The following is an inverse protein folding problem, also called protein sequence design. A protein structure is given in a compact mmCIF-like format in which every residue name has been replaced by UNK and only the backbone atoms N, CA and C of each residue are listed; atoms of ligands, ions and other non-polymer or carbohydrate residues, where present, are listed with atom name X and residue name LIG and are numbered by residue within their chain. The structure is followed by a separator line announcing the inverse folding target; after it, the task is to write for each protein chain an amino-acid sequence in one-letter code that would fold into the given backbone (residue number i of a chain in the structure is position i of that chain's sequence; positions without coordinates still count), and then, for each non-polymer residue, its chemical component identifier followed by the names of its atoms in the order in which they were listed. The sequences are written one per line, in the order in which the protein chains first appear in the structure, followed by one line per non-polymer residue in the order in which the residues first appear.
data_IF_242201737904
#
_entry.id   IF_242201737904
#
_cell.length_a   1.000
_cell.length_b   1.000
_cell.length_c   1.000
_cell.angle_alpha   90.00
_cell.angle_beta   90.00
_cell.angle_gamma   90.00
#
_symmetry.space_group_name_H-M   'P 1'
#
loop_
_entity.id
_entity.type
_entity.pdbx_description
1 polymer ?
#
# COMPACT_ATOMS: atom_id res chain seq x y z
N UNK A 1 -26.34 -12.13 4.75
CA UNK A 1 -24.53 -11.79 4.34
C UNK A 1 -24.11 -10.73 3.27
N UNK A 2 -25.03 -10.80 2.41
CA UNK A 2 -24.98 -10.12 1.34
C UNK A 2 -24.52 -8.85 1.27
N UNK A 3 -25.05 -7.96 2.29
CA UNK A 3 -24.99 -6.79 2.41
C UNK A 3 -23.59 -6.10 3.14
N UNK A 4 -23.43 -7.33 4.12
CA UNK A 4 -21.69 -7.05 5.16
C UNK A 4 -20.57 -7.20 4.35
N UNK A 5 -21.19 -8.37 2.76
CA UNK A 5 -19.89 -8.68 1.74
C UNK A 5 -19.64 -8.03 1.36
N UNK A 6 -21.05 -6.75 0.96
CA UNK A 6 -20.87 -5.78 -0.08
C UNK A 6 -20.11 -4.62 0.59
N UNK A 7 -20.79 -4.32 1.08
CA UNK A 7 -19.88 -3.41 2.34
C UNK A 7 -18.47 -3.37 2.64
N UNK A 8 -18.06 -4.73 2.82
CA UNK A 8 -16.62 -4.85 3.07
C UNK A 8 -15.98 -5.03 1.97
N UNK A 9 -17.12 -5.46 0.50
CA UNK A 9 -16.11 -5.27 -0.39
C UNK A 9 -15.88 -3.72 -1.47
N UNK A 10 -16.89 -3.04 -0.91
CA UNK A 10 -16.53 -1.38 -1.11
C UNK A 10 -15.75 -0.75 -0.15
N UNK A 11 -15.14 -1.31 1.08
CA UNK A 11 -13.68 -0.96 1.60
C UNK A 11 -12.64 -1.43 1.15
N UNK A 12 -12.89 -2.84 0.49
CA UNK A 12 -11.45 -3.33 -0.36
C UNK A 12 -10.78 -3.94 0.57
N UNK A 13 -8.80 -4.19 0.03
CA UNK A 13 -8.05 -4.52 0.91
C UNK A 13 -8.13 -4.55 2.38
N UNK A 14 -8.53 -2.77 3.18
CA UNK A 14 -8.22 -2.95 4.59
C UNK A 14 -9.18 -3.53 4.85
N UNK A 15 -10.49 -3.56 4.51
CA UNK A 15 -11.44 -4.89 5.36
C UNK A 15 -11.13 -6.17 5.30
N UNK A 16 -10.38 -6.49 4.30
CA UNK A 16 -10.00 -8.11 4.32
C UNK A 16 -9.07 -8.35 5.95
N UNK A 17 -8.00 -7.32 5.65
CA UNK A 17 -6.82 -7.04 6.33
C UNK A 17 -7.36 -7.01 7.98
N UNK A 18 -8.11 -6.22 8.56
CA UNK A 18 -8.66 -6.14 9.73
C UNK A 18 -9.33 -7.43 10.19
N UNK A 19 -10.32 -7.83 9.43
CA UNK A 19 -10.87 -9.28 9.30
C UNK A 19 -10.42 -10.20 9.96
N UNK A 20 -9.27 -10.49 9.44
CA UNK A 20 -8.79 -11.31 9.47
C UNK A 20 -7.45 -11.06 10.91
N UNK A 21 -7.18 -10.18 11.32
CA UNK A 21 -6.54 -9.46 12.63
C UNK A 21 -7.42 -9.64 13.66
N UNK A 22 -8.87 -8.95 13.55
CA UNK A 22 -9.98 -9.86 14.49
C UNK A 22 -10.25 -10.83 14.73
N UNK A 23 -10.00 -12.00 13.38
CA UNK A 23 -10.00 -13.58 14.03
C UNK A 23 -9.20 -13.82 14.47
N UNK A 24 -7.83 -12.91 14.57
CA UNK A 24 -6.81 -13.60 15.37
C UNK A 24 -6.61 -12.83 17.02
N UNK A 25 -7.35 -12.11 17.16
CA UNK A 25 -7.60 -11.52 18.96
C UNK A 25 -8.23 -12.17 19.91
N UNK A 26 -9.20 -13.01 19.17
CA UNK A 26 -10.08 -13.66 20.37
C UNK A 26 -11.25 -13.48 20.77
N UNK A 27 -11.23 -11.91 20.43
CA UNK A 27 -12.63 -11.39 21.24
C UNK A 27 -13.55 -10.98 19.85
N UNK A 28 -14.74 -10.84 20.72
CA UNK A 28 -15.71 -10.19 19.49
C UNK A 28 -16.31 -8.81 19.40
N UNK A 29 -17.01 -8.24 18.86
CA UNK A 29 -17.18 -6.95 18.66
C UNK A 29 -16.91 -5.76 18.72
N UNK A 30 -16.85 -4.50 19.17
CA UNK A 30 -15.81 -3.62 19.67
C UNK A 30 -14.37 -3.80 20.00
N UNK A 31 -14.28 -4.74 21.09
CA UNK A 31 -13.33 -5.07 21.17
C UNK A 31 -12.11 -5.57 20.33
N UNK A 32 -12.88 -6.54 19.68
CA UNK A 32 -11.95 -7.20 18.84
C UNK A 32 -11.42 -6.28 17.49
N UNK A 33 -12.43 -5.32 17.60
CA UNK A 33 -11.65 -3.94 16.55
C UNK A 33 -10.74 -3.63 17.00
N UNK A 34 -11.24 -2.94 18.36
CA UNK A 34 -9.88 -2.17 18.77
C UNK A 34 -8.42 -2.47 19.32
N UNK A 35 -8.56 -4.13 19.42
CA UNK A 35 -7.84 -5.74 19.67
C UNK A 35 -6.66 -4.87 18.19
N UNK A 36 -7.82 -5.26 17.56
CA UNK A 36 -6.64 -5.66 16.30
C UNK A 36 -6.77 -4.24 15.69
N UNK A 37 -7.25 -3.12 15.53
CA UNK A 37 -6.20 -1.82 15.38
C UNK A 37 -5.08 -1.74 16.12
N UNK A 38 -5.23 -1.63 17.54
CA UNK A 38 -4.11 -1.96 18.10
C UNK A 38 -2.85 -2.63 17.74
N UNK A 39 -3.45 -3.78 17.11
CA UNK A 39 -1.82 -4.82 16.50
C UNK A 39 -1.67 -4.51 15.30
N UNK A 40 -2.51 -3.84 14.86
CA UNK A 40 -1.76 -3.51 13.17
C UNK A 40 -0.92 -2.52 13.33
N UNK A 41 -1.13 -1.67 14.22
CA UNK A 41 0.49 -0.31 14.44
C UNK A 41 0.60 0.26 15.40
N UNK A 42 1.64 0.48 15.64
CA UNK A 42 2.56 1.60 16.40
C UNK A 42 1.83 2.61 17.15
N UNK A 43 1.09 2.83 18.83
CA UNK A 43 0.46 3.90 19.38
C UNK A 43 -0.55 2.88 19.01
N UNK A 44 -1.09 1.73 18.95
CA UNK A 44 -2.28 1.12 19.48
C UNK A 44 -3.46 1.57 18.22
N UNK A 45 -4.38 2.00 18.64
CA UNK A 45 -5.95 1.82 17.83
C UNK A 45 -5.23 3.09 16.85
N UNK A 46 -4.88 3.69 16.81
CA UNK A 46 -4.65 5.13 15.97
C UNK A 46 -3.49 4.95 14.81
N UNK A 47 -2.63 4.25 15.51
CA UNK A 47 -1.57 3.48 14.52
C UNK A 47 -2.25 2.48 13.31
N UNK A 48 -3.27 1.64 14.26
CA UNK A 48 -3.84 0.43 12.85
C UNK A 48 -4.63 1.68 12.38
N UNK A 49 -5.59 2.36 12.86
CA UNK A 49 -6.06 3.33 11.83
C UNK A 49 -5.27 3.97 10.43
N UNK A 50 -4.17 4.29 11.06
CA UNK A 50 -3.18 5.03 9.65
C UNK A 50 -2.91 4.04 9.06
N UNK A 51 -2.75 3.40 9.46
CA UNK A 51 -2.11 2.01 8.79
C UNK A 51 -3.25 1.76 7.30
N UNK A 52 -3.85 1.32 8.27
CA UNK A 52 -5.40 0.51 6.96
C UNK A 52 -5.68 1.99 5.98
N UNK A 53 -5.95 3.47 6.83
CA UNK A 53 -5.81 4.24 5.92
C UNK A 53 -5.11 4.06 4.70
N UNK A 54 -3.77 4.04 5.16
CA UNK A 54 -2.49 4.08 3.94
C UNK A 54 -2.89 3.05 2.69
N UNK A 55 -3.44 1.66 3.60
CA UNK A 55 -3.15 0.51 2.46
C UNK A 55 -4.29 0.97 2.07
N UNK A 56 -5.98 1.82 1.99
CA UNK A 56 -6.80 2.00 1.62
C UNK A 56 -6.28 2.55 0.42
N UNK A 57 -5.54 3.48 0.98
CA UNK A 57 -5.03 4.65 -0.38
C UNK A 57 -3.95 4.42 -1.47
N UNK A 58 -3.44 3.43 -1.19
CA UNK A 58 -2.19 2.35 -2.09
C UNK A 58 -3.08 1.56 -2.76
N UNK A 59 -4.37 0.70 -2.03
CA UNK A 59 -5.48 -0.28 -3.00
C UNK A 59 -5.84 0.66 -3.80
N UNK A 60 -6.79 1.93 -3.72
CA UNK A 60 -7.19 2.42 -4.82
C UNK A 60 -6.19 2.96 -5.74
N UNK A 61 -5.40 3.49 -5.66
CA UNK A 61 -4.10 3.61 -6.26
C UNK A 61 -3.79 2.59 -7.46
N UNK A 62 -3.31 1.61 -6.36
CA UNK A 62 -3.44 0.31 -7.37
C UNK A 62 -4.32 -0.50 -8.15
N UNK A 63 -5.23 -0.05 -7.85
CA UNK A 63 -6.66 -0.17 -9.03
C UNK A 63 -7.05 0.36 -9.93
N UNK A 64 -6.77 1.47 -9.77
CA UNK A 64 -7.13 2.45 -10.68
C UNK A 64 -6.02 2.95 -11.62
N UNK A 65 -4.98 3.10 -11.17
CA UNK A 65 -3.43 3.37 -12.04
C UNK A 65 -2.41 2.60 -12.50
N UNK A 66 -2.69 1.18 -11.48
CA UNK A 66 -1.48 0.01 -11.82
C UNK A 66 -0.38 0.43 -11.32
N UNK A 67 0.11 -0.68 -10.84
CA UNK A 67 1.88 -0.53 -10.24
C UNK A 67 2.24 0.22 -10.77
N UNK A 68 2.44 -0.10 -12.20
CA UNK A 68 3.52 0.45 -13.21
C UNK A 68 3.84 1.72 -13.37
N UNK A 69 2.31 2.35 -13.63
CA UNK A 69 2.57 3.79 -13.68
C UNK A 69 3.04 4.60 -12.56
N UNK A 70 2.26 3.85 -11.15
CA UNK A 70 2.16 4.40 -10.09
C UNK A 70 4.36 4.38 -9.73
N UNK A 71 4.45 3.56 -10.00
CA UNK A 71 6.13 3.44 -9.89
C UNK A 71 6.82 4.61 -10.50
N UNK A 72 6.56 4.63 -12.16
CA UNK A 72 7.10 5.46 -12.66
C UNK A 72 6.93 7.09 -12.26
N UNK A 73 5.43 7.50 -11.90
CA UNK A 73 4.89 8.66 -11.20
C UNK A 73 6.01 8.96 -10.03
N UNK A 74 6.13 8.14 -9.37
CA UNK A 74 6.67 7.91 -7.67
C UNK A 74 8.02 8.35 -8.02
N UNK A 75 8.90 7.89 -9.29
CA UNK A 75 10.05 8.13 -9.58
C UNK A 75 10.07 9.67 -10.34
N UNK A 76 9.68 9.69 -11.23
CA UNK A 76 9.57 10.67 -11.52
C UNK A 76 9.11 12.09 -11.20
N UNK A 77 8.12 12.13 -10.06
CA UNK A 77 8.50 13.02 -8.73
C UNK A 77 9.13 13.30 -8.17
N UNK A 78 10.37 12.03 -7.78
CA UNK A 78 11.22 12.23 -7.11
C UNK A 78 12.45 12.94 -8.06
N UNK A 79 12.91 12.76 -9.49
CA UNK A 79 13.64 12.90 -9.69
C UNK A 79 13.34 14.94 -10.24
N UNK A 80 12.35 14.73 -10.06
CA UNK A 80 11.61 16.70 -10.12
C UNK A 80 11.58 17.05 -8.76
N UNK A 81 11.83 16.61 -7.61
CA UNK A 81 12.24 17.26 -6.59
C UNK A 81 14.26 17.18 -5.95
N UNK A 82 14.42 16.87 -7.05
CA UNK A 82 16.20 17.07 -7.40
C UNK A 82 16.96 16.17 -7.06
N UNK A 83 16.58 15.32 -6.61
CA UNK A 83 17.09 13.49 -6.27
C UNK A 83 18.06 12.75 -7.36
N UNK A 84 19.40 12.40 -7.18
CA UNK A 84 20.07 12.22 -8.72
C UNK A 84 20.31 10.88 -8.97
N UNK A 85 19.62 11.26 -10.47
CA UNK A 85 18.88 9.97 -11.35
C UNK A 85 19.90 8.78 -10.76
N UNK A 86 21.28 8.70 -10.30
CA UNK A 86 22.23 7.79 -10.10
C UNK A 86 22.01 6.80 -9.20
N UNK A 87 21.44 7.67 -7.77
CA UNK A 87 20.83 7.11 -7.00
C UNK A 87 19.47 6.21 -6.92
N UNK A 88 18.16 7.36 -8.15
CA UNK A 88 17.07 6.25 -8.31
C UNK A 88 17.47 4.97 -9.05
N UNK A 89 18.14 4.70 -9.80
CA UNK A 89 18.53 3.76 -10.80
C UNK A 89 19.54 2.68 -9.68
N UNK A 90 19.61 3.05 -8.80
CA UNK A 90 20.92 1.98 -7.66
C UNK A 90 19.54 1.58 -6.76
N UNK A 91 18.74 2.31 -6.58
CA UNK A 91 17.46 1.58 -5.65
C UNK A 91 16.51 1.11 -6.65
N UNK A 92 16.48 1.02 -7.64
CA UNK A 92 15.18 0.46 -8.47
C UNK A 92 16.32 -0.93 -9.06
N UNK A 93 17.46 -1.08 -8.88
CA UNK A 93 18.41 -2.37 -9.08
C UNK A 93 17.91 -3.42 -7.99
N UNK A 94 17.67 -2.49 -6.70
CA UNK A 94 17.36 -3.15 -5.27
C UNK A 94 16.08 -3.55 -5.07
N UNK A 95 15.49 -3.32 -5.72
CA UNK A 95 13.93 -3.26 -5.54
C UNK A 95 13.26 -4.59 -5.97
N UNK A 96 12.80 -5.52 -5.65
CA UNK A 96 12.35 -6.76 -5.52
C UNK A 96 11.22 -6.99 -6.55
N UNK A 97 11.50 -6.07 -7.85
CA UNK A 97 10.36 -6.11 -9.41
C UNK A 97 10.88 -7.22 -10.22
N UNK A 98 9.87 -6.73 -11.48
CA UNK A 98 10.61 -7.91 -12.53
C UNK A 98 11.80 -7.30 -12.90
N UNK A 99 12.10 -7.59 -14.09
CA UNK A 99 13.22 -7.15 -14.98
C UNK A 99 13.09 -5.99 -16.03
N UNK A 100 11.33 -6.27 -16.93
CA UNK A 100 10.83 -5.27 -17.67
C UNK A 100 10.52 -3.93 -16.75
N UNK A 101 9.95 -4.16 -15.32
CA UNK A 101 9.76 -2.84 -14.71
C UNK A 101 10.53 -1.81 -14.42
N UNK A 102 11.57 -2.71 -14.01
CA UNK A 102 13.22 -2.10 -14.00
C UNK A 102 13.51 -1.24 -14.97
N UNK A 103 13.12 -1.50 -16.28
CA UNK A 103 13.47 -0.91 -17.52
C UNK A 103 13.25 0.05 -17.55
N UNK A 104 11.39 -0.47 -17.73
CA UNK A 104 10.71 1.27 -17.90
C UNK A 104 10.68 2.27 -16.72
N UNK A 105 10.97 2.25 -15.47
CA UNK A 105 11.59 2.83 -14.40
C UNK A 105 12.77 3.65 -14.94
N UNK A 106 13.79 2.81 -15.59
CA UNK A 106 14.99 3.88 -16.02
C UNK A 106 14.76 4.74 -17.07
N UNK A 107 14.25 3.89 -17.91
CA UNK A 107 13.66 4.65 -19.34
C UNK A 107 12.94 5.94 -19.13
N UNK A 108 11.68 5.72 -17.87
CA UNK A 108 11.72 7.23 -17.46
C UNK A 108 12.40 8.39 -17.02
N UNK A 109 13.26 7.86 -16.13
CA UNK A 109 14.27 8.64 -15.95
C UNK A 109 15.59 9.08 -16.70
N UNK A 110 15.41 9.32 -18.09
CA UNK A 110 16.17 9.09 -18.94
C UNK A 110 17.82 8.93 -19.15
N UNK A 111 17.55 7.39 -18.82
CA UNK A 111 19.09 6.55 -18.73
C UNK A 111 19.05 6.09 -20.11
N UNK A 112 18.46 5.65 -21.07
CA UNK A 112 18.89 5.05 -22.46
C UNK A 112 18.38 6.47 -23.71
#
# INVERSE_FOLDING_TARGET
MDEIVRKLAGVGLPAVVLLITMATTGLTGAAAITAALAMLGPGGMLGGIVLLGIIGLASDALTKYGLKTLLVEVYWQRLQDGESPSKLCREIDWLPITKELKLVLKDSLGQL
#
